data_IF_356381128570
#
_entry.id   IF_356381128570
#
_cell.length_a   1.000
_cell.length_b   1.000
_cell.length_c   1.000
_cell.angle_alpha   90.00
_cell.angle_beta   90.00
_cell.angle_gamma   90.00
#
_symmetry.space_group_name_H-M   'P 1'
#
loop_
_entity.id
_entity.type
_entity.pdbx_description
1 polymer ?
#
# COMPACT_ATOMS: atom_id res chain seq x y z
N UNK A 1 25.76 -19.09 53.66
CA UNK A 1 26.06 -18.69 52.08
C UNK A 1 24.67 -18.15 51.20
N UNK A 2 24.52 -16.94 51.51
CA UNK A 2 23.50 -16.53 50.48
C UNK A 2 23.57 -16.65 48.64
N UNK A 3 23.58 -17.71 48.70
CA UNK A 3 23.62 -17.13 47.02
C UNK A 3 22.92 -16.36 46.01
N UNK A 4 23.50 -15.12 45.65
CA UNK A 4 22.51 -14.13 44.97
C UNK A 4 22.32 -14.64 43.36
N UNK A 5 20.78 -14.96 42.93
CA UNK A 5 21.10 -15.20 41.83
C UNK A 5 21.31 -14.26 40.48
N UNK A 6 21.68 -14.06 40.21
CA UNK A 6 22.54 -13.39 38.89
C UNK A 6 21.07 -13.29 37.93
N UNK A 7 20.56 -12.22 37.91
CA UNK A 7 19.33 -11.78 36.78
C UNK A 7 20.19 -11.72 35.75
N UNK A 8 19.61 -12.62 34.32
CA UNK A 8 20.33 -12.66 33.00
C UNK A 8 19.49 -11.25 32.65
N UNK A 9 20.24 -10.48 31.68
CA UNK A 9 19.36 -9.55 31.51
C UNK A 9 18.49 -10.03 30.28
N UNK A 10 16.91 -9.44 30.23
CA UNK A 10 16.40 -10.00 29.49
C UNK A 10 16.35 -9.17 27.84
N UNK A 11 16.56 -10.45 27.21
CA UNK A 11 16.81 -9.47 25.46
C UNK A 11 16.25 -8.66 24.98
N UNK A 12 16.71 -8.17 23.97
CA UNK A 12 16.52 -6.78 23.54
C UNK A 12 15.29 -6.97 23.04
N UNK A 13 14.52 -5.76 22.79
CA UNK A 13 13.50 -5.35 22.31
C UNK A 13 13.28 -6.27 20.95
N UNK A 14 14.12 -6.22 20.24
CA UNK A 14 13.73 -6.94 18.68
C UNK A 14 13.70 -8.18 19.08
N UNK A 15 14.21 -9.12 20.09
CA UNK A 15 14.50 -10.72 20.21
C UNK A 15 12.91 -11.01 20.56
N UNK A 16 12.59 -9.82 21.63
CA UNK A 16 10.89 -10.28 22.40
C UNK A 16 10.50 -10.20 21.17
N UNK A 17 10.19 -9.58 19.96
CA UNK A 17 9.20 -9.43 18.98
C UNK A 17 9.42 -10.29 18.37
N UNK A 18 10.51 -10.60 18.19
CA UNK A 18 10.67 -12.15 17.48
C UNK A 18 10.27 -13.16 17.72
N UNK A 19 9.84 -13.26 18.88
CA UNK A 19 9.66 -14.43 19.98
C UNK A 19 7.68 -14.86 19.27
N UNK A 20 7.05 -13.46 19.33
CA UNK A 20 5.48 -13.38 19.22
C UNK A 20 5.43 -14.05 18.14
N UNK A 21 4.17 -14.45 18.00
CA UNK A 21 3.67 -15.65 16.50
C UNK A 21 3.77 -14.51 15.71
N UNK A 22 3.39 -15.12 14.54
CA UNK A 22 3.57 -14.57 12.97
C UNK A 22 2.25 -13.64 12.98
N UNK A 23 0.86 -14.70 13.23
CA UNK A 23 -0.58 -14.32 13.26
C UNK A 23 -1.28 -13.87 15.07
N UNK A 24 -1.74 -13.45 14.82
CA UNK A 24 -2.63 -12.83 15.45
C UNK A 24 -4.40 -12.73 15.44
N UNK A 25 -4.92 -13.39 15.98
CA UNK A 25 -6.88 -13.29 16.45
C UNK A 25 -7.10 -13.82 14.61
N UNK A 26 -8.50 -13.74 14.73
CA UNK A 26 -8.79 -14.00 13.78
C UNK A 26 -9.92 -12.37 12.94
N UNK A 27 -10.45 -12.36 11.52
CA UNK A 27 -11.01 -11.63 11.51
C UNK A 27 -12.39 -12.38 11.64
N UNK A 28 -13.48 -10.93 12.27
CA UNK A 28 -14.68 -10.63 12.31
C UNK A 28 -15.55 -10.77 11.44
N UNK A 29 -16.74 -11.90 12.16
CA UNK A 29 -17.65 -12.18 10.41
C UNK A 29 -18.03 -10.67 10.05
N UNK A 30 -18.17 -9.80 10.49
CA UNK A 30 -18.76 -8.37 10.33
C UNK A 30 -17.54 -7.87 9.46
N UNK A 31 -16.45 -7.92 9.96
CA UNK A 31 -15.32 -7.26 8.75
C UNK A 31 -15.28 -8.01 7.64
N UNK A 32 -15.43 -9.15 7.68
CA UNK A 32 -15.28 -10.19 6.09
C UNK A 32 -16.61 -10.22 5.06
N UNK A 33 -18.02 -9.51 6.05
CA UNK A 33 -18.98 -9.38 5.41
C UNK A 33 -18.77 -7.70 4.83
N UNK A 34 -17.60 -6.98 5.38
CA UNK A 34 -17.82 -5.40 4.80
C UNK A 34 -16.45 -5.42 3.47
N UNK A 35 -15.48 -6.53 3.63
CA UNK A 35 -14.49 -6.80 2.54
C UNK A 35 -15.26 -7.44 1.71
N UNK A 36 -16.23 -8.26 1.81
CA UNK A 36 -17.04 -8.84 0.62
C UNK A 36 -17.44 -7.67 -0.43
N UNK A 37 -18.17 -7.20 1.20
CA UNK A 37 -18.62 -5.40 -0.26
C UNK A 37 -18.00 -4.90 -0.70
N UNK A 38 -17.21 -4.08 -0.22
CA UNK A 38 -15.74 -2.97 -0.48
C UNK A 38 -15.28 -4.31 -2.04
N UNK A 39 -15.00 -5.23 -1.87
CA UNK A 39 -14.00 -5.96 -2.81
C UNK A 39 -15.26 -6.23 -3.96
N UNK A 40 -16.04 -6.88 -3.66
CA UNK A 40 -17.30 -7.38 -4.69
C UNK A 40 -18.00 -6.39 -5.42
N UNK A 41 -18.38 -5.44 -4.57
CA UNK A 41 -19.14 -3.81 -5.42
C UNK A 41 -18.58 -3.48 -6.72
N UNK A 42 -17.08 -2.52 -5.94
CA UNK A 42 -16.08 -1.99 -6.94
C UNK A 42 -15.99 -2.74 -8.18
N UNK A 43 -15.83 -3.89 -7.82
CA UNK A 43 -15.30 -4.70 -8.76
C UNK A 43 -16.64 -5.45 -9.94
N UNK A 44 -17.98 -5.41 -9.34
CA UNK A 44 -19.06 -5.49 -10.71
C UNK A 44 -19.24 -4.33 -10.94
N UNK A 45 -18.84 -3.26 -10.61
CA UNK A 45 -19.02 -1.80 -11.33
C UNK A 45 -18.42 -1.32 -11.98
N UNK A 46 -17.20 -2.19 -12.37
CA UNK A 46 -16.11 -2.22 -13.27
C UNK A 46 -16.54 -2.98 -15.00
N UNK A 47 -17.28 -3.23 -14.42
CA UNK A 47 -17.72 -4.46 -15.80
C UNK A 47 -19.32 -3.49 -16.42
N UNK A 48 -19.31 -2.44 -15.44
CA UNK A 48 -21.15 -1.50 -15.76
C UNK A 48 -20.26 -0.08 -16.42
N UNK A 49 -18.92 -0.01 -16.27
CA UNK A 49 -18.17 1.52 -16.90
C UNK A 49 -18.60 1.31 -18.53
N UNK A 50 -18.42 0.43 -19.16
CA UNK A 50 -19.08 0.69 -20.70
C UNK A 50 -20.02 1.15 -20.71
N UNK A 51 -21.25 0.47 -20.41
CA UNK A 51 -22.98 0.98 -20.68
C UNK A 51 -23.34 2.31 -20.06
N UNK A 52 -22.58 2.68 -19.14
CA UNK A 52 -22.78 3.72 -18.03
C UNK A 52 -21.81 4.89 -18.85
N UNK A 53 -21.24 4.76 -19.36
CA UNK A 53 -20.16 5.61 -19.89
C UNK A 53 -21.01 5.93 -21.37
N UNK A 54 -21.64 4.67 -21.83
CA UNK A 54 -21.81 5.06 -22.96
C UNK A 54 -23.32 5.35 -23.16
N UNK A 55 -24.37 5.17 -22.19
CA UNK A 55 -25.41 5.82 -22.21
C UNK A 55 -25.26 7.25 -21.51
N UNK A 56 -24.39 8.00 -21.80
CA UNK A 56 -24.18 9.48 -21.08
C UNK A 56 -24.11 9.77 -19.84
N UNK A 57 -23.89 8.80 -18.99
CA UNK A 57 -23.85 9.02 -17.64
C UNK A 57 -22.27 8.83 -16.87
N UNK A 58 -21.47 9.81 -17.87
CA UNK A 58 -20.50 10.34 -17.31
C UNK A 58 -19.85 11.83 -17.47
N UNK A 59 -19.96 12.49 -16.58
CA UNK A 59 -19.72 14.33 -16.30
C UNK A 59 -18.41 14.99 -16.47
N UNK A 60 -18.16 16.22 -16.73
CA UNK A 60 -16.84 16.55 -16.24
C UNK A 60 -16.99 16.34 -14.87
N UNK A 61 -17.70 16.52 -14.21
CA UNK A 61 -17.65 16.75 -12.56
C UNK A 61 -17.38 15.00 -12.27
N UNK A 62 -18.06 14.32 -12.88
CA UNK A 62 -17.55 12.97 -12.19
C UNK A 62 -16.24 12.96 -12.58
N UNK A 63 -15.71 12.84 -13.36
CA UNK A 63 -14.10 13.00 -13.93
C UNK A 63 -13.07 13.65 -12.74
N UNK A 64 -13.76 14.92 -12.65
CA UNK A 64 -12.74 15.78 -11.37
C UNK A 64 -12.84 15.52 -9.78
N UNK A 65 -13.90 15.09 -9.74
CA UNK A 65 -14.21 13.83 -8.52
C UNK A 65 -13.26 12.80 -8.18
N UNK A 66 -13.25 11.67 -9.36
CA UNK A 66 -12.40 10.80 -9.78
C UNK A 66 -11.20 11.28 -9.28
N UNK A 67 -10.74 11.73 -10.24
CA UNK A 67 -9.03 12.56 -9.91
C UNK A 67 -8.85 12.70 -8.74
N UNK A 68 -9.58 13.79 -8.24
CA UNK A 68 -8.90 13.99 -7.08
C UNK A 68 -8.90 13.20 -5.43
N UNK A 69 -10.19 12.24 -5.75
CA UNK A 69 -10.21 10.90 -5.06
C UNK A 69 -9.34 10.00 -5.46
N UNK A 70 -9.21 9.86 -6.41
CA UNK A 70 -7.76 8.91 -7.00
C UNK A 70 -6.67 9.27 -6.72
N UNK A 71 -6.05 10.68 -7.16
CA UNK A 71 -4.68 11.16 -6.47
C UNK A 71 -5.04 11.30 -4.79
N UNK A 72 -5.52 11.72 -3.73
CA UNK A 72 -5.61 11.70 -2.76
C UNK A 72 -5.94 10.44 -1.55
N UNK A 73 -6.24 9.45 -2.34
CA UNK A 73 -6.26 7.87 -1.43
C UNK A 73 -4.46 7.09 -1.64
N UNK A 74 -4.41 7.72 -3.06
CA UNK A 74 -3.75 6.78 -3.72
C UNK A 74 -2.08 7.29 -3.26
N UNK A 75 -1.97 8.89 -2.95
CA UNK A 75 -1.11 9.04 -1.97
C UNK A 75 -1.36 8.81 -0.48
N UNK A 76 -2.54 8.51 0.00
CA UNK A 76 -2.35 8.09 1.53
C UNK A 76 -2.04 6.84 1.54
N UNK A 77 -2.15 5.91 0.38
CA UNK A 77 -1.46 4.70 0.10
C UNK A 77 -0.05 4.44 0.40
N UNK A 78 0.75 5.37 -0.72
CA UNK A 78 1.54 5.01 -1.37
C UNK A 78 2.91 6.03 -0.95
N UNK A 79 2.34 7.56 -0.14
CA UNK A 79 3.51 8.07 0.32
C UNK A 79 3.05 7.90 2.11
N UNK A 80 1.88 7.82 2.72
CA UNK A 80 1.56 7.47 3.87
C UNK A 80 1.69 6.61 4.16
N UNK A 81 0.66 5.21 3.96
CA UNK A 81 0.93 3.87 4.30
C UNK A 81 2.24 3.32 4.13
N UNK A 82 2.75 2.80 2.82
CA UNK A 82 3.90 2.57 2.70
C UNK A 82 5.32 2.99 2.78
N UNK A 83 5.75 4.40 2.13
CA UNK A 83 6.90 5.31 2.28
C UNK A 83 6.92 5.52 3.92
N UNK A 84 5.95 6.34 4.59
CA UNK A 84 5.90 6.76 5.62
C UNK A 84 5.83 5.62 6.77
N UNK A 85 4.65 5.60 6.92
CA UNK A 85 4.33 4.57 8.56
C UNK A 85 5.32 3.14 8.24
N UNK A 86 5.35 2.60 6.84
CA UNK A 86 6.23 1.33 6.86
C UNK A 86 7.05 1.35 6.77
N UNK A 87 8.10 2.24 6.23
CA UNK A 87 9.52 1.99 6.05
C UNK A 87 10.15 3.39 6.74
N UNK A 88 9.66 4.41 6.89
CA UNK A 88 10.16 5.71 7.61
C UNK A 88 10.93 6.04 6.58
N UNK A 89 10.30 6.63 5.42
CA UNK A 89 11.83 6.68 4.61
C UNK A 89 11.86 8.44 4.66
N UNK A 90 10.94 9.37 5.76
CA UNK A 90 10.94 10.19 5.75
C UNK A 90 10.64 10.71 7.69
N UNK A 91 10.80 11.74 8.29
CA UNK A 91 10.01 11.87 9.52
C UNK A 91 8.91 13.00 8.46
N UNK A 92 7.90 13.08 9.09
CA UNK A 92 6.42 14.02 9.02
C UNK A 92 5.85 15.02 10.06
N UNK A 93 5.70 16.43 9.78
CA UNK A 93 4.96 17.26 11.13
C UNK A 93 3.52 16.43 11.20
N UNK A 94 3.04 16.28 12.34
CA UNK A 94 2.15 15.82 13.08
C UNK A 94 0.70 15.93 12.41
N UNK A 95 0.44 16.76 11.94
CA UNK A 95 -0.86 17.08 11.27
C UNK A 95 -0.31 16.46 9.86
N UNK A 96 0.81 16.40 9.18
CA UNK A 96 0.77 15.87 7.57
C UNK A 96 0.70 14.05 8.03
N UNK A 97 1.33 13.68 8.95
CA UNK A 97 0.88 12.14 9.46
C UNK A 97 -0.23 11.99 9.64
N UNK A 98 -1.08 12.79 10.72
CA UNK A 98 -2.67 11.97 10.35
C UNK A 98 -3.59 12.11 8.98
N UNK A 99 -3.14 13.69 8.26
CA UNK A 99 -3.86 13.32 6.84
C UNK A 99 -3.23 12.54 6.02
N UNK A 100 -1.54 12.15 6.15
CA UNK A 100 -1.71 10.73 5.29
C UNK A 100 -2.47 9.32 5.50
N UNK A 101 -2.14 9.25 7.34
CA UNK A 101 -3.46 8.11 8.15
C UNK A 101 -4.71 8.41 7.56
N UNK A 102 -5.33 9.11 7.74
CA UNK A 102 -6.90 9.17 7.16
C UNK A 102 -7.11 8.66 5.81
N UNK A 103 -6.12 9.88 4.71
CA UNK A 103 -6.13 9.28 3.34
C UNK A 103 -5.87 7.99 2.60
N UNK A 104 -4.98 7.32 3.70
CA UNK A 104 -4.49 5.46 3.25
C UNK A 104 -5.88 5.18 3.23
N UNK A 105 -6.28 5.67 4.80
CA UNK A 105 -7.59 4.43 5.36
C UNK A 105 -9.41 4.57 4.69
N UNK A 106 -8.74 5.81 3.59
CA UNK A 106 -9.93 6.50 2.39
C UNK A 106 -9.66 5.18 1.38
N UNK A 107 -8.66 4.53 0.94
CA UNK A 107 -8.57 3.92 0.56
C UNK A 107 -9.18 2.20 0.24
N UNK A 108 -9.49 2.01 1.55
CA UNK A 108 -10.56 1.03 1.94
C UNK A 108 -9.53 -0.38 1.85
N UNK A 109 -8.31 -0.09 1.68
CA UNK A 109 -7.43 -1.36 1.67
C UNK A 109 -6.90 -1.98 3.27
N UNK A 110 -7.58 -1.51 4.06
CA UNK A 110 -7.50 -1.96 5.69
C UNK A 110 -7.02 -0.27 6.56
N UNK A 111 -7.47 -0.92 7.81
CA UNK A 111 -6.50 0.09 8.54
C UNK A 111 -5.16 0.39 8.50
N UNK A 112 -4.54 1.39 9.33
CA UNK A 112 -3.40 1.71 9.27
C UNK A 112 -2.67 1.22 10.39
N UNK A 113 -2.64 0.49 11.09
CA UNK A 113 -1.55 -0.59 11.73
C UNK A 113 -2.27 -1.85 11.49
N UNK A 114 -2.68 -2.40 10.88
CA UNK A 114 -3.53 -3.87 10.03
C UNK A 114 -2.50 -3.53 8.66
N UNK A 115 -2.54 -2.76 7.97
CA UNK A 115 -2.20 -2.30 6.34
C UNK A 115 -0.12 -3.00 6.75
N UNK A 116 0.32 -1.94 7.62
CA UNK A 116 1.30 -1.81 7.81
C UNK A 116 1.91 -3.34 8.42
N UNK A 117 0.97 -3.73 9.00
CA UNK A 117 1.10 -4.72 9.80
C UNK A 117 2.03 -6.29 8.75
N UNK A 118 0.72 -6.03 8.16
CA UNK A 118 0.77 -7.22 6.89
C UNK A 118 1.80 -7.09 6.26
N UNK A 119 2.32 -5.97 5.79
CA UNK A 119 3.20 -5.46 4.80
C UNK A 119 4.83 -5.52 5.13
N UNK A 120 4.81 -5.36 6.27
CA UNK A 120 6.23 -5.63 6.84
C UNK A 120 6.18 -7.13 7.19
N UNK A 121 5.28 -8.09 7.38
CA UNK A 121 5.85 -9.01 7.42
C UNK A 121 5.40 -9.44 5.84
N UNK A 122 5.36 -9.49 4.68
CA UNK A 122 5.33 -9.32 2.98
C UNK A 122 7.08 -9.44 3.03
N UNK A 123 7.66 -8.02 3.85
CA UNK A 123 8.47 -7.78 3.25
C UNK A 123 9.95 -8.86 4.12
N UNK A 124 9.39 -9.14 5.42
CA UNK A 124 10.49 -9.87 5.86
C UNK A 124 10.63 -11.39 5.13
N UNK A 125 9.65 -11.76 4.92
CA UNK A 125 9.63 -13.39 4.52
C UNK A 125 8.93 -13.33 2.81
N UNK A 126 9.00 -11.99 2.03
CA UNK A 126 8.65 -11.91 0.87
C UNK A 126 9.51 -13.17 0.00
N UNK A 127 7.88 -13.43 -0.61
CA UNK A 127 7.82 -14.59 -1.75
C UNK A 127 8.16 -16.34 -0.91
N UNK A 128 8.32 -16.33 0.64
CA UNK A 128 8.29 -16.92 0.95
C UNK A 128 7.29 -17.92 1.63
N UNK A 129 7.14 -18.66 2.74
CA UNK A 129 6.26 -19.64 3.13
C UNK A 129 5.23 -18.56 4.01
N UNK A 130 5.84 -17.70 4.81
CA UNK A 130 5.39 -17.44 5.67
C UNK A 130 4.99 -15.76 5.08
N UNK A 131 4.75 -15.51 3.67
CA UNK A 131 4.65 -14.06 3.35
C UNK A 131 3.01 -14.24 2.86
N UNK A 132 2.62 -13.45 3.62
CA UNK A 132 0.97 -13.28 3.18
C UNK A 132 0.07 -13.74 2.17
N UNK A 133 0.95 -12.99 1.44
CA UNK A 133 0.26 -12.66 -0.40
C UNK A 133 1.47 -12.70 -1.25
N UNK A 134 2.46 -14.28 -1.13
CA UNK A 134 3.29 -14.81 -2.60
C UNK A 134 2.81 -14.84 -3.21
N UNK A 135 2.45 -14.76 -4.39
CA UNK A 135 1.89 -15.56 -5.99
C UNK A 135 2.80 -17.06 -5.75
N UNK A 136 4.03 -17.10 -5.19
CA UNK A 136 4.80 -18.45 -5.55
C UNK A 136 4.33 -19.36 -4.33
N UNK A 137 2.95 -18.87 -3.69
CA UNK A 137 2.81 -19.91 -2.67
C UNK A 137 2.57 -21.59 -2.94
N UNK A 138 1.78 -21.52 -4.14
CA UNK A 138 1.48 -22.73 -4.64
C UNK A 138 2.69 -23.56 -5.89
N UNK A 139 3.75 -22.80 -5.52
CA UNK A 139 4.53 -23.58 -6.53
C UNK A 139 5.12 -22.94 -8.13
N UNK A 140 5.49 -23.79 -8.42
CA UNK A 140 6.11 -22.96 -9.90
C UNK A 140 5.54 -23.48 -11.27
N UNK A 141 4.42 -24.31 -11.12
CA UNK A 141 3.83 -25.13 -12.02
C UNK A 141 2.86 -24.28 -12.72
N UNK A 142 2.30 -23.67 -14.27
CA UNK A 142 1.59 -23.26 -14.71
C UNK A 142 -0.03 -23.11 -13.97
N UNK A 143 -0.76 -24.22 -12.98
CA UNK A 143 -1.26 -24.12 -12.46
C UNK A 143 -1.23 -23.31 -11.07
N UNK A 144 -0.15 -23.92 -10.44
CA UNK A 144 0.33 -22.80 -9.18
C UNK A 144 0.56 -21.28 -8.92
N UNK A 145 1.36 -21.27 -10.03
CA UNK A 145 1.27 -19.57 -10.33
C UNK A 145 -0.01 -19.26 -10.61
N UNK A 146 -0.91 -19.45 -11.68
CA UNK A 146 -2.03 -19.03 -11.25
C UNK A 146 -3.38 -18.92 -10.39
N UNK A 147 -3.06 -19.82 -9.28
CA UNK A 147 -3.68 -20.08 -8.22
C UNK A 147 -2.70 -19.23 -7.16
N UNK A 148 -1.72 -19.12 -7.11
CA UNK A 148 -0.41 -18.24 -6.41
C UNK A 148 -1.28 -16.61 -6.61
N UNK A 149 -0.81 -16.17 -8.16
CA UNK A 149 -1.45 -14.98 -8.94
C UNK A 149 -2.78 -14.12 -8.27
N UNK A 150 -3.81 -15.26 -8.20
CA UNK A 150 -5.10 -15.02 -7.89
C UNK A 150 -4.76 -14.94 -6.08
N UNK A 151 -4.34 -15.72 -5.18
CA UNK A 151 -4.17 -15.57 -4.02
C UNK A 151 -3.30 -14.31 -3.94
N UNK A 152 -2.22 -13.26 -4.28
CA UNK A 152 -1.80 -12.75 -3.73
C UNK A 152 -2.29 -11.39 -4.84
N UNK A 153 -3.05 -11.56 -5.75
CA UNK A 153 -3.93 -9.96 -6.06
C UNK A 153 -5.18 -9.83 -4.87
N UNK A 154 -5.72 -10.97 -4.50
CA UNK A 154 -7.34 -10.64 -3.94
C UNK A 154 -7.40 -11.85 -2.83
N UNK A 155 -6.85 -13.09 -3.13
CA UNK A 155 -7.26 -14.48 -2.24
C UNK A 155 -7.03 -13.72 -0.89
N UNK A 156 -5.67 -13.85 -0.78
CA UNK A 156 -5.13 -13.10 0.71
C UNK A 156 -6.21 -12.27 2.10
N UNK A 157 -6.57 -11.26 1.52
CA UNK A 157 -7.74 -10.39 2.25
C UNK A 157 -8.70 -11.39 3.04
N UNK A 158 -9.05 -12.21 1.93
CA UNK A 158 -9.90 -13.49 2.50
C UNK A 158 -9.38 -14.24 3.77
N UNK A 159 -8.05 -14.30 3.84
CA UNK A 159 -7.42 -14.94 5.36
C UNK A 159 -7.99 -14.75 6.38
N UNK A 160 -8.48 -16.10 7.38
CA UNK A 160 -8.83 -15.49 8.50
C UNK A 160 -8.25 -14.88 9.49
N UNK A 161 -6.69 -15.57 9.65
CA UNK A 161 -5.54 -15.09 10.29
C UNK A 161 -5.39 -13.68 9.98
N UNK A 162 -4.64 -12.86 10.86
CA UNK A 162 -4.30 -11.18 10.76
C UNK A 162 -2.62 -11.54 11.19
N UNK A 163 -2.22 -10.78 10.93
CA UNK A 163 -0.87 -10.47 10.80
C UNK A 163 -0.54 -9.55 12.42
N UNK A 164 0.30 -10.50 13.00
CA UNK A 164 0.37 -10.20 14.63
C UNK A 164 0.54 -8.20 14.30
N UNK A 165 0.02 -7.74 14.65
CA UNK A 165 0.62 -6.06 14.86
C UNK A 165 1.65 -5.63 15.78
N UNK A 166 0.99 -6.01 17.04
CA UNK A 166 2.52 -6.62 18.13
C UNK A 166 4.06 -6.88 18.03
N UNK A 167 4.05 -7.67 16.87
CA UNK A 167 5.16 -7.92 16.42
C UNK A 167 5.52 -6.89 15.20
N UNK A 168 4.46 -6.74 13.88
CA UNK A 168 5.01 -6.08 13.07
C UNK A 168 5.04 -4.30 13.35
N UNK A 169 3.99 -3.82 14.19
CA UNK A 169 3.78 -2.91 14.11
C UNK A 169 3.22 -1.90 15.50
N UNK A 170 4.87 -2.15 16.34
CA UNK A 170 4.26 -1.75 17.36
C UNK A 170 4.54 -0.75 18.15
N UNK A 171 4.96 0.36 17.14
CA UNK A 171 5.03 1.61 17.04
C UNK A 171 3.94 2.25 16.83
N UNK A 172 3.29 1.31 15.80
CA UNK A 172 2.15 2.51 15.59
C UNK A 172 0.74 2.08 16.99
N UNK A 173 1.54 0.46 17.07
CA UNK A 173 -0.05 0.70 18.40
C UNK A 173 0.34 1.57 19.62
N UNK A 174 1.76 2.10 19.43
CA UNK A 174 2.19 3.05 20.26
C UNK A 174 1.36 4.54 20.21
N UNK A 175 1.33 4.92 18.96
CA UNK A 175 0.97 6.37 18.45
C UNK A 175 -0.73 6.57 18.68
N UNK A 176 -1.07 7.04 19.42
CA UNK A 176 -2.41 7.73 19.46
C UNK A 176 -3.47 8.32 18.52
N UNK A 177 -2.47 8.98 17.91
CA UNK A 177 -3.20 9.61 16.56
C UNK A 177 -3.35 8.43 15.54
N UNK A 178 -2.61 7.51 15.28
CA UNK A 178 -2.47 6.38 14.31
C UNK A 178 -3.54 5.72 14.63
N UNK A 179 -3.76 5.31 16.13
CA UNK A 179 -4.91 4.50 16.72
C UNK A 179 -6.14 5.19 16.70
N UNK A 180 -6.47 6.36 16.61
CA UNK A 180 -7.76 7.29 16.58
C UNK A 180 -8.36 6.67 14.90
N UNK A 181 -7.33 6.89 13.86
CA UNK A 181 -7.23 6.59 12.54
C UNK A 181 -8.35 5.09 12.10
N UNK A 182 -6.90 3.85 13.19
CA UNK A 182 -7.62 2.77 13.30
C UNK A 182 -9.34 2.62 13.84
N UNK A 183 -9.29 3.15 14.52
CA UNK A 183 -10.91 3.06 15.12
C UNK A 183 -11.60 3.84 14.21
N UNK A 184 -11.69 4.87 13.68
CA UNK A 184 -12.66 5.48 12.30
C UNK A 184 -12.16 4.81 11.12
N UNK A 185 -11.71 3.83 10.94
CA UNK A 185 -11.68 3.07 9.37
C UNK A 185 -13.15 2.94 9.15
N UNK A 186 -13.46 1.94 9.55
CA UNK A 186 -14.81 1.50 8.94
C UNK A 186 -15.79 3.16 8.73
N UNK A 187 -16.05 4.13 9.19
CA UNK A 187 -16.64 5.36 9.24
C UNK A 187 -15.76 6.19 8.02
N UNK A 188 -14.55 6.17 7.78
CA UNK A 188 -13.26 6.74 6.89
C UNK A 188 -13.68 6.24 5.62
N UNK A 189 -14.32 4.40 5.59
CA UNK A 189 -14.32 3.58 4.54
C UNK A 189 -15.65 4.39 3.13
N UNK A 190 -17.00 4.25 4.44
CA UNK A 190 -18.22 5.18 4.04
C UNK A 190 -17.94 6.21 3.54
N UNK A 191 -17.22 7.05 3.87
CA UNK A 191 -17.43 8.37 3.67
C UNK A 191 -16.68 8.52 2.45
N UNK A 192 -15.37 8.03 2.17
CA UNK A 192 -15.13 7.55 0.72
C UNK A 192 -15.53 6.95 -0.60
N UNK A 193 -16.66 6.25 0.45
CA UNK A 193 -17.70 5.51 -0.61
C UNK A 193 -18.89 6.84 -0.69
N UNK A 194 -19.10 7.32 -0.13
CA UNK A 194 -20.56 8.12 -0.29
C UNK A 194 -20.32 9.56 -0.36
N UNK A 195 -18.78 10.35 0.18
CA UNK A 195 -19.02 11.76 -0.02
C UNK A 195 -19.14 11.80 -1.73
N UNK A 196 -18.37 11.20 -2.53
CA UNK A 196 -18.66 11.86 -3.71
C UNK A 196 -19.97 11.90 -4.41
N UNK A 197 -21.11 11.13 -3.92
CA UNK A 197 -22.35 11.58 -4.30
C UNK A 197 -22.93 12.63 -3.56
N UNK A 198 -22.61 13.18 -2.37
CA UNK A 198 -22.59 14.61 -1.59
C UNK A 198 -22.51 15.88 -2.77
N UNK A 199 -21.03 15.06 -2.83
CA UNK A 199 -20.53 16.43 -3.46
C UNK A 199 -21.15 16.97 -5.05
N UNK A 200 -20.89 15.49 -5.79
CA UNK A 200 -21.39 15.21 -6.98
C UNK A 200 -23.05 16.11 -7.40
N UNK A 201 -23.75 16.00 -6.00
CA UNK A 201 -25.48 16.31 -5.78
C UNK A 201 -25.48 17.46 -5.35
N UNK A 202 -24.58 18.04 -4.53
CA UNK A 202 -24.37 19.42 -4.69
C UNK A 202 -24.11 20.61 -5.72
N UNK A 203 -22.43 19.78 -6.08
CA UNK A 203 -22.21 20.59 -7.75
C UNK A 203 -23.15 20.71 -8.50
N UNK A 204 -23.89 20.19 -8.78
CA UNK A 204 -24.67 19.38 -10.17
C UNK A 204 -26.07 20.02 -9.61
N UNK A 205 -26.76 19.98 -8.26
CA UNK A 205 -28.20 20.21 -7.55
C UNK A 205 -28.98 19.27 -8.27
N UNK A 206 -28.68 18.07 -8.32
CA UNK A 206 -29.12 16.75 -8.78
C UNK A 206 -29.14 15.27 -8.58
N UNK A 207 -30.19 14.67 -8.22
CA UNK A 207 -29.46 13.69 -7.99
C UNK A 207 -28.63 12.16 -8.33
N UNK A 208 -29.28 12.90 -10.03
CA UNK A 208 -28.45 12.15 -10.90
C UNK A 208 -27.35 12.37 -10.99
N UNK A 209 -26.65 13.92 -10.92
CA UNK A 209 -25.07 13.61 -10.08
C UNK A 209 -24.65 12.86 -8.87
N UNK A 210 -25.20 13.12 -8.18
CA UNK A 210 -25.55 12.26 -6.96
C UNK A 210 -24.84 10.81 -6.90
N UNK A 211 -26.07 10.18 -8.26
CA UNK A 211 -25.13 8.29 -8.08
C UNK A 211 -24.42 8.73 -9.00
N UNK A 212 -24.05 9.68 -10.10
CA UNK A 212 -23.21 9.24 -11.26
C UNK A 212 -22.01 9.01 -10.39
N UNK A 213 -21.73 10.67 -9.34
CA UNK A 213 -20.07 11.03 -8.71
C UNK A 213 -20.18 9.66 -7.57
N UNK A 214 -20.99 8.72 -7.16
CA UNK A 214 -21.41 7.64 -6.31
C UNK A 214 -20.39 6.40 -7.36
N UNK A 215 -20.98 6.10 -8.60
CA UNK A 215 -20.52 5.39 -9.67
C UNK A 215 -19.56 5.38 -10.04
N UNK A 216 -19.00 6.72 -10.23
CA UNK A 216 -17.03 6.76 -10.72
C UNK A 216 -16.25 7.10 -9.43
N UNK A 217 -16.79 8.26 -9.02
CA UNK A 217 -15.88 8.68 -7.42
C UNK A 217 -16.06 7.24 -6.62
N UNK A 218 -17.18 7.15 -6.15
CA UNK A 218 -17.35 5.79 -5.24
C UNK A 218 -16.53 4.55 -5.56
N UNK A 219 -17.37 3.85 -6.61
CA UNK A 219 -17.34 2.48 -6.71
C UNK A 219 -16.14 2.51 -7.68
N UNK A 220 -15.54 2.93 -8.84
CA UNK A 220 -14.87 2.45 -9.69
C UNK A 220 -13.76 3.21 -9.34
N UNK A 221 -13.34 4.42 -8.79
CA UNK A 221 -12.09 4.97 -8.13
C UNK A 221 -11.42 3.75 -7.00
N UNK A 222 -12.56 3.00 -5.86
CA UNK A 222 -12.42 2.42 -5.35
C UNK A 222 -11.56 1.10 -6.03
N UNK A 223 -12.44 0.34 -6.59
CA UNK A 223 -12.22 -0.60 -7.64
C UNK A 223 -10.97 -0.69 -8.43
N UNK A 224 -10.32 0.82 -8.86
CA UNK A 224 -9.34 0.69 -9.92
C UNK A 224 -8.03 0.77 -8.79
N UNK A 225 -8.22 1.68 -7.80
CA UNK A 225 -7.06 2.17 -6.86
C UNK A 225 -6.73 0.33 -6.34
N UNK A 226 -7.64 -0.19 -6.05
CA UNK A 226 -7.59 -1.54 -5.17
C UNK A 226 -6.48 -2.70 -6.38
N UNK A 227 -7.69 -2.66 -7.60
CA UNK A 227 -6.73 -3.45 -8.60
C UNK A 227 -4.72 -3.08 -8.76
N UNK A 228 -5.03 -1.59 -9.33
CA UNK A 228 -3.46 -1.33 -9.02
C UNK A 228 -2.69 -1.44 -7.94
N UNK A 229 -3.01 -1.42 -6.62
CA UNK A 229 -2.63 -1.92 -5.63
C UNK A 229 -2.13 -3.18 -5.31
N UNK A 230 -3.17 -4.18 -5.80
CA UNK A 230 -3.04 -5.20 -5.66
C UNK A 230 -2.05 -6.52 -6.77
N UNK A 231 -1.90 -5.43 -8.10
CA UNK A 231 -1.37 -5.68 -9.10
C UNK A 231 0.20 -5.45 -8.62
N UNK A 232 0.90 -4.77 -7.58
CA UNK A 232 1.75 -4.43 -6.89
C UNK A 232 2.25 -5.84 -6.69
N UNK A 233 1.41 -6.69 -5.62
CA UNK A 233 1.63 -7.69 -5.01
C UNK A 233 1.71 -8.78 -5.92
N UNK A 234 0.95 -8.75 -6.98
CA UNK A 234 1.12 -9.83 -7.79
C UNK A 234 2.05 -10.12 -9.04
N UNK A 235 1.10 -9.00 -9.55
CA UNK A 235 2.34 -8.68 -11.08
C UNK A 235 3.59 -8.38 -11.13
N UNK A 236 3.69 -7.90 -10.18
CA UNK A 236 5.57 -7.22 -10.08
C UNK A 236 6.12 -8.01 -8.83
N UNK A 237 5.76 -9.17 -8.50
CA UNK A 237 6.27 -10.43 -7.96
C UNK A 237 6.43 -11.53 -8.86
N UNK A 238 6.07 -11.55 -10.19
CA UNK A 238 6.16 -12.04 -11.42
C UNK A 238 6.93 -12.06 -12.62
N UNK A 239 6.14 -10.20 -12.99
CA UNK A 239 6.54 -10.07 -14.62
C UNK A 239 7.54 -8.75 -13.95
N UNK A 240 8.71 -8.90 -14.62
CA UNK A 240 9.33 -6.86 -15.05
C UNK A 240 10.36 -7.55 -14.84
N UNK A 241 11.67 -6.42 -14.73
CA UNK A 241 12.72 -6.43 -14.94
C UNK A 241 13.62 -6.27 -13.67
N UNK A 242 14.76 -6.82 -12.95
CA UNK A 242 15.37 -6.92 -11.78
C UNK A 242 17.08 -6.27 -11.92
N UNK A 243 16.90 -4.68 -11.66
CA UNK A 243 18.04 -4.03 -12.13
C UNK A 243 19.12 -4.58 -10.83
N UNK A 244 18.04 -4.78 -9.65
CA UNK A 244 19.12 -4.59 -8.24
C UNK A 244 18.55 -6.20 -7.48
N UNK A 245 19.86 -6.12 -7.21
CA UNK A 245 19.92 -7.60 -6.01
C UNK A 245 19.31 -7.57 -5.05
N UNK A 246 18.62 -8.86 -4.80
CA UNK A 246 17.53 -9.00 -4.22
C UNK A 246 17.77 -10.09 -2.97
N UNK A 247 17.51 -10.11 -1.24
CA UNK A 247 17.48 -11.64 -0.72
C UNK A 247 17.11 -12.61 -1.00
N UNK A 248 17.45 -13.77 -1.12
CA UNK A 248 17.18 -14.70 -1.13
C UNK A 248 15.46 -15.32 -1.13
N UNK A 249 15.23 -15.53 -2.07
CA UNK A 249 13.38 -16.04 -2.21
C UNK A 249 12.28 -14.77 -2.49
N UNK A 250 13.14 -13.45 -2.33
CA UNK A 250 12.07 -12.37 -3.18
C UNK A 250 12.42 -12.27 -4.72
N UNK A 251 11.15 -11.74 -5.39
CA UNK A 251 11.25 -12.34 -6.92
C UNK A 251 10.64 -10.49 -7.22
N UNK A 252 10.49 -9.47 -6.55
CA UNK A 252 10.73 -8.37 -6.78
C UNK A 252 10.71 -7.36 -7.94
N UNK A 253 9.97 -7.13 -8.84
CA UNK A 253 10.29 -6.93 -9.94
C UNK A 253 9.51 -5.34 -10.51
N UNK A 254 10.37 -4.41 -11.80
CA UNK A 254 10.17 -3.29 -11.80
C UNK A 254 9.20 -3.75 -13.37
N UNK A 255 7.85 -3.01 -13.11
CA UNK A 255 6.62 -3.43 -14.08
C UNK A 255 6.24 -2.16 -14.24
N UNK A 256 6.69 -1.03 -15.80
CA UNK A 256 6.62 -0.14 -16.09
C UNK A 256 5.10 0.51 -16.60
N UNK A 257 4.46 -0.16 -17.04
CA UNK A 257 3.20 0.13 -17.40
C UNK A 257 1.97 0.24 -16.38
N UNK A 258 2.55 -0.24 -14.61
CA UNK A 258 2.19 0.23 -13.79
C UNK A 258 2.38 1.81 -13.01
N UNK A 259 3.31 2.11 -13.91
CA UNK A 259 4.04 3.27 -12.86
C UNK A 259 3.49 4.33 -12.31
N UNK A 260 2.64 4.98 -13.46
CA UNK A 260 1.63 5.98 -13.49
C UNK A 260 0.71 5.83 -12.40
N UNK A 261 -0.51 4.73 -12.89
CA UNK A 261 -1.02 4.66 -12.05
C UNK A 261 -1.53 4.48 -10.84
N UNK A 262 0.08 3.62 -10.46
CA UNK A 262 0.60 3.08 -8.90
C UNK A 262 1.33 4.42 -8.28
N UNK A 263 1.56 5.53 -8.49
CA UNK A 263 2.28 6.64 -8.07
C UNK A 263 3.68 6.60 -7.98
N UNK A 264 4.31 5.16 -8.92
CA UNK A 264 5.56 4.78 -8.50
C UNK A 264 5.90 4.00 -7.77
N UNK A 265 4.90 2.47 -7.42
CA UNK A 265 5.04 1.60 -6.49
C UNK A 265 5.70 0.37 -7.17
N UNK A 266 5.14 0.39 -9.00
CA UNK A 266 5.64 -0.21 -9.15
C UNK A 266 7.06 -0.72 -9.99
N UNK A 267 7.96 0.28 -8.97
CA UNK A 267 9.52 0.27 -10.15
C UNK A 267 9.83 -0.50 -8.40
N UNK A 268 9.37 -1.29 -8.21
CA UNK A 268 9.33 -2.57 -6.60
C UNK A 268 10.45 -3.19 -6.72
N UNK A 269 11.34 -3.46 -7.53
CA UNK A 269 12.62 -4.43 -7.10
C UNK A 269 13.77 -3.28 -6.47
N UNK A 270 14.19 -2.22 -6.76
CA UNK A 270 15.00 -1.20 -6.04
C UNK A 270 14.12 -1.19 -4.69
N UNK A 271 12.59 -0.43 -4.30
CA UNK A 271 11.63 -0.76 -3.46
C UNK A 271 12.36 -2.07 -2.33
N UNK A 272 12.28 -3.53 -2.82
CA UNK A 272 12.29 -4.49 -1.96
C UNK A 272 14.01 -5.16 -1.74
N UNK A 273 14.87 -4.06 -2.69
CA UNK A 273 16.48 -3.87 -2.03
C UNK A 273 17.10 -3.15 -1.27
N UNK A 274 16.30 -1.97 -1.37
CA UNK A 274 16.05 -0.51 -0.61
C UNK A 274 14.58 -0.13 0.06
N UNK A 275 14.01 -0.65 1.15
CA UNK A 275 13.18 -0.49 1.25
C UNK A 275 12.83 1.16 2.12
N UNK A 276 14.19 1.40 3.02
CA UNK A 276 13.94 3.03 3.43
C UNK A 276 13.77 4.29 2.32
N UNK A 277 14.66 3.52 0.90
CA UNK A 277 14.02 4.65 0.01
C UNK A 277 13.20 5.34 -0.39
N UNK A 278 13.25 6.81 -0.23
CA UNK A 278 11.95 7.54 -0.63
C UNK A 278 11.73 7.72 -1.86
N UNK A 279 12.58 7.13 -2.55
CA UNK A 279 12.11 7.20 -4.10
C UNK A 279 12.65 5.76 -4.32
N UNK A 280 11.34 4.90 -5.39
CA UNK A 280 11.47 4.01 -6.02
C UNK A 280 12.17 3.88 -7.48
N UNK A 281 11.55 5.18 -8.04
CA UNK A 281 11.84 4.90 -9.82
C UNK A 281 13.05 5.73 -9.45
N UNK A 282 14.14 5.55 -9.53
CA UNK A 282 15.90 5.84 -9.05
C UNK A 282 16.60 5.86 -10.84
N UNK A 283 16.17 5.02 -11.61
CA UNK A 283 16.80 4.91 -12.82
C UNK A 283 16.35 6.25 -13.98
N UNK A 284 16.87 6.72 -15.14
CA UNK A 284 16.52 7.73 -16.02
C UNK A 284 15.31 7.28 -16.76
N UNK A 285 14.14 7.86 -17.09
CA UNK A 285 13.37 7.85 -17.53
C UNK A 285 12.22 6.91 -16.23
N UNK A 286 12.27 6.39 -15.35
CA UNK A 286 11.72 6.08 -14.39
C UNK A 286 10.91 7.13 -13.57
N UNK A 287 9.31 7.37 -14.06
CA UNK A 287 8.64 8.27 -13.20
C UNK A 287 7.90 7.89 -11.51
N UNK A 288 8.15 8.51 -10.67
CA UNK A 288 8.01 8.35 -9.33
C UNK A 288 6.73 9.53 -8.79
N UNK A 289 5.81 9.57 -8.61
CA UNK A 289 4.98 10.18 -8.25
C UNK A 289 5.12 10.70 -6.89
N UNK A 290 5.13 9.55 -6.36
CA UNK A 290 4.95 9.76 -4.52
C UNK A 290 6.46 10.62 -3.92
N UNK A 291 7.70 10.29 -4.61
CA UNK A 291 8.81 10.97 -4.27
C UNK A 291 9.04 12.44 -4.83
N UNK A 292 8.03 12.87 -6.15
CA UNK A 292 7.88 14.42 -6.04
C UNK A 292 6.97 15.12 -4.97
N UNK A 293 6.08 13.99 -4.38
CA UNK A 293 5.34 14.60 -3.58
C UNK A 293 6.00 14.84 -2.03
N UNK A 294 6.45 13.72 -1.91
CA UNK A 294 7.33 13.77 -0.99
C UNK A 294 8.38 15.16 -0.85
N UNK A 295 9.19 15.60 -2.00
CA UNK A 295 10.33 16.15 -2.22
C UNK A 295 9.45 17.81 -1.86
N UNK A 296 8.10 17.76 -2.87
CA UNK A 296 7.22 19.06 -2.25
C UNK A 296 7.32 19.41 -0.45
N UNK A 297 6.75 18.17 0.17
CA UNK A 297 6.90 18.03 1.39
C UNK A 297 7.92 18.53 2.83
N UNK A 298 9.10 17.89 1.45
CA UNK A 298 10.67 18.20 2.04
C UNK A 298 10.63 20.00 2.16
N UNK A 299 10.38 20.46 0.47
CA UNK A 299 10.63 21.86 0.50
C UNK A 299 9.83 22.84 1.54
N UNK A 300 8.59 22.73 1.74
CA UNK A 300 7.39 23.36 2.51
C UNK A 300 7.69 22.59 4.33
N UNK A 301 8.63 22.26 4.63
CA UNK A 301 9.25 21.87 5.91
C UNK A 301 8.04 20.33 6.65
N UNK A 302 7.32 20.14 5.59
CA UNK A 302 6.80 19.24 6.26
C UNK A 302 6.85 18.12 6.35
N UNK A 303 7.83 17.47 5.76
CA UNK A 303 8.73 16.19 5.27
C UNK A 303 10.10 16.82 5.85
N UNK A 304 10.94 15.67 6.95
CA UNK A 304 11.86 15.95 7.50
C UNK A 304 13.10 14.71 7.05
N UNK A 305 14.12 15.10 7.34
CA UNK A 305 15.49 13.68 7.26
C UNK A 305 14.69 12.21 6.26
N UNK A 306 14.70 13.05 4.64
CA UNK A 306 14.07 12.12 3.67
C UNK A 306 14.91 11.43 3.26
N UNK A 307 15.47 10.15 3.09
CA UNK A 307 16.03 8.91 2.66
C UNK A 307 16.04 8.91 0.90
N UNK A 308 17.06 10.07 0.79
CA UNK A 308 16.65 10.09 -0.90
C UNK A 308 17.80 9.01 -1.58
N UNK A 309 17.57 8.69 -2.64
CA UNK A 309 18.93 7.81 -2.69
C UNK A 309 20.31 8.42 -3.31
N UNK A 310 21.42 7.91 -3.08
CA UNK A 310 22.56 8.50 -3.38
C UNK A 310 23.24 7.39 -3.87
N UNK A 311 23.86 7.91 -5.36
CA UNK A 311 25.01 7.55 -6.50
C UNK A 311 25.25 6.13 -5.89
N UNK A 312 26.22 5.75 -4.58
CA UNK A 312 26.85 4.89 -4.35
C UNK A 312 26.20 3.72 -3.91
N UNK A 313 25.15 4.22 -2.69
CA UNK A 313 24.26 3.54 -2.57
C UNK A 313 23.19 2.77 -3.73
N UNK A 314 23.06 2.68 -4.22
CA UNK A 314 22.13 2.60 -5.55
C UNK A 314 22.96 1.55 -6.17
N UNK A 315 24.08 2.20 -6.67
CA UNK A 315 25.41 1.32 -7.64
C UNK A 315 26.02 -0.06 -7.11
N UNK A 316 25.94 0.01 -5.37
CA UNK A 316 26.11 -1.19 -4.26
C UNK A 316 25.29 -2.10 -4.87
N UNK A 317 23.85 -1.66 -4.64
CA UNK A 317 23.12 -2.55 -4.79
C UNK A 317 22.34 -3.45 -6.31
N UNK A 318 23.16 -2.45 -8.19
CA UNK A 318 23.45 -3.28 -8.78
C UNK A 318 23.62 -4.56 -9.39
N UNK A 319 23.21 -5.59 -10.23
CA UNK A 319 23.49 -6.85 -9.94
C UNK A 319 24.75 -6.18 -11.31
N UNK A 320 24.80 -5.98 -12.43
CA UNK A 320 25.64 -5.08 -13.41
C UNK A 320 26.23 -3.80 -12.60
N UNK A 321 27.40 -4.50 -11.52
CA UNK A 321 28.44 -3.25 -11.14
C UNK A 321 29.08 -2.49 -12.20
N UNK A 322 28.99 -2.51 -13.22
CA UNK A 322 29.95 -1.85 -13.88
C UNK A 322 28.92 -0.51 -14.94
N UNK A 323 27.74 -0.93 -14.98
CA UNK A 323 26.78 0.12 -15.35
C UNK A 323 26.54 1.30 -14.22
N UNK A 324 26.88 2.43 -15.29
CA UNK A 324 26.69 3.97 -14.40
C UNK A 324 25.61 4.12 -14.55
N UNK A 325 24.50 4.14 -13.03
CA UNK A 325 23.12 4.42 -13.15
C UNK A 325 22.96 5.93 -13.34
N UNK A 326 22.31 5.83 -14.47
CA UNK A 326 21.90 7.36 -15.16
C UNK A 326 20.53 7.69 -14.21
N UNK A 327 20.93 8.03 -12.69
CA UNK A 327 20.06 8.45 -11.89
C UNK A 327 18.80 9.47 -12.56
N UNK A 328 17.25 9.22 -12.39
CA UNK A 328 16.45 10.26 -12.70
C UNK A 328 16.65 11.52 -11.45
N UNK A 329 16.26 13.05 -12.22
CA UNK A 329 16.54 14.19 -11.92
C UNK A 329 14.86 14.49 -11.14
#
# INVERSE_FOLDING_TARGET
MTTTAIDTPTGTAAAQRAQKPLTEGQQSKGTLIGLWAFVTLPFLALFAVIPVAWGGWLSGTDVAIFAVMYVVTGLGITVGYHRYLTHSSFKATRWLRVTLAVAGAMAVQGSPTQWVADHRRHHQYSDLEDDPHSPWRFGNSLKGLTKGMFHAHVGWLFARELSNRARFAPDLLADKDIQKVDKLFGLLSLTTAFAPAVVGGLVTWSWQGALTAFFWAGLIRIGLLHHVTWAINSVCHVYGERPFEMREGDKASNFWPLAILSFGESWHNLHHSDPTCARHGVLRGQIDISARVIWLFEKFGWATNVKWPKVERVKAKMIDRDAQPKLAR
#
